data_IF_247450166354
#
_entry.id   IF_247450166354
#
_cell.length_a   1.000
_cell.length_b   1.000
_cell.length_c   1.000
_cell.angle_alpha   90.00
_cell.angle_beta   90.00
_cell.angle_gamma   90.00
#
_symmetry.space_group_name_H-M   'P 1'
#
loop_
_entity.id
_entity.type
_entity.pdbx_description
1 polymer ?
#
# COMPACT_ATOMS: atom_id res chain seq x y z
N UNK A 1 -13.21 14.16 5.75
CA UNK A 1 -11.47 14.01 5.36
C UNK A 1 -11.02 12.91 5.93
N UNK A 2 -11.47 11.85 6.88
CA UNK A 2 -11.02 11.01 7.69
C UNK A 2 -10.93 9.79 6.85
N UNK A 3 -12.01 9.36 5.52
CA UNK A 3 -11.94 8.95 4.74
C UNK A 3 -10.49 8.10 4.30
N UNK A 4 -9.54 8.70 3.30
CA UNK A 4 -8.23 8.23 2.66
C UNK A 4 -7.65 7.78 4.13
N UNK A 5 -7.87 7.88 4.99
CA UNK A 5 -7.06 7.68 6.48
C UNK A 5 -7.57 6.28 7.33
N UNK A 6 -8.86 6.09 7.18
CA UNK A 6 -9.81 4.56 7.00
C UNK A 6 -9.63 3.16 6.17
N UNK A 7 -8.79 3.73 5.23
CA UNK A 7 -8.83 2.39 3.74
C UNK A 7 -7.07 2.67 4.41
N UNK A 8 -6.41 3.52 4.29
CA UNK A 8 -4.95 3.57 4.70
C UNK A 8 -4.92 2.67 5.64
N UNK A 9 -4.95 2.66 7.14
CA UNK A 9 -5.09 1.79 7.98
C UNK A 9 -5.71 0.54 7.45
N UNK A 10 -6.40 0.50 7.11
CA UNK A 10 -6.88 -0.99 6.67
C UNK A 10 -5.88 -1.77 5.21
N UNK A 11 -5.34 -1.09 4.33
CA UNK A 11 -3.94 -1.32 3.78
C UNK A 11 -2.80 -1.96 4.26
N UNK A 12 -2.60 -0.64 5.49
CA UNK A 12 -1.62 -1.30 6.52
C UNK A 12 -1.51 -2.62 6.93
N UNK A 13 -2.90 -2.61 7.42
CA UNK A 13 -3.44 -4.31 8.15
C UNK A 13 -3.39 -4.98 7.28
N UNK A 14 -3.55 -4.96 5.96
CA UNK A 14 -3.26 -6.07 4.62
C UNK A 14 -1.82 -6.25 4.66
N UNK A 15 -0.91 -5.40 4.14
CA UNK A 15 0.49 -5.32 3.81
C UNK A 15 1.03 -5.87 5.16
N UNK A 16 0.45 -5.74 6.73
CA UNK A 16 1.01 -6.32 7.91
C UNK A 16 0.90 -7.96 7.85
N UNK A 17 -0.36 -8.52 7.51
CA UNK A 17 -0.85 -9.72 7.46
C UNK A 17 -0.55 -10.59 6.18
N UNK A 18 0.06 -9.79 5.55
CA UNK A 18 1.29 -10.51 4.45
C UNK A 18 2.15 -11.09 4.90
N UNK A 19 3.02 -9.94 5.53
CA UNK A 19 4.35 -10.27 6.41
C UNK A 19 4.46 -10.93 7.09
N UNK A 20 3.24 -11.04 8.06
CA UNK A 20 2.98 -12.19 9.08
C UNK A 20 2.77 -13.67 8.54
N UNK A 21 2.11 -13.74 7.42
CA UNK A 21 1.70 -15.05 6.74
C UNK A 21 3.50 -15.52 6.15
N UNK A 22 3.53 -14.89 5.49
CA UNK A 22 5.40 -15.14 5.31
C UNK A 22 6.55 -15.44 6.44
N UNK A 23 6.09 -14.35 7.47
CA UNK A 23 7.12 -15.17 8.37
C UNK A 23 6.45 -16.45 9.10
N UNK A 24 5.34 -17.13 8.90
CA UNK A 24 4.89 -17.94 10.09
C UNK A 24 5.21 -19.24 9.36
N UNK A 25 5.31 -19.27 7.69
CA UNK A 25 5.49 -19.96 6.75
C UNK A 25 6.93 -20.18 6.33
N UNK A 26 7.77 -19.50 6.73
CA UNK A 26 9.45 -19.43 6.73
C UNK A 26 9.56 -19.29 4.68
N UNK A 27 8.72 -18.69 4.15
CA UNK A 27 9.01 -18.34 2.87
C UNK A 27 9.42 -16.53 2.16
N UNK A 28 10.81 -16.74 2.59
CA UNK A 28 11.26 -15.94 2.42
C UNK A 28 11.42 -15.57 1.03
N UNK A 29 11.67 -16.78 -0.06
CA UNK A 29 11.46 -16.71 -1.49
C UNK A 29 10.82 -15.57 -1.73
N UNK A 30 9.32 -15.83 -1.20
CA UNK A 30 8.53 -14.72 -1.78
C UNK A 30 8.47 -13.37 -1.51
N UNK A 31 9.62 -12.73 -0.70
CA UNK A 31 9.59 -11.47 0.07
C UNK A 31 9.24 -10.50 -1.66
N UNK A 32 10.16 -10.86 -2.73
CA UNK A 32 10.14 -9.97 -4.26
C UNK A 32 8.96 -10.23 -4.40
N UNK A 33 7.83 -11.02 -4.18
CA UNK A 33 7.05 -10.94 -5.03
C UNK A 33 5.79 -10.48 -3.99
N UNK A 34 5.82 -10.58 -2.92
CA UNK A 34 4.83 -9.50 -1.60
C UNK A 34 4.96 -8.38 -1.78
N UNK A 35 6.38 -8.10 -2.32
CA UNK A 35 6.72 -5.96 -2.28
C UNK A 35 6.67 -5.56 -3.68
N UNK A 36 5.99 -6.52 -4.82
CA UNK A 36 5.14 -6.31 -6.03
C UNK A 36 3.90 -6.43 -5.83
N UNK A 37 3.22 -7.58 -5.46
CA UNK A 37 1.49 -8.01 -5.58
C UNK A 37 0.97 -7.13 -4.30
N UNK A 38 1.52 -7.02 -2.89
CA UNK A 38 0.97 -6.43 -1.84
C UNK A 38 0.47 -4.86 -2.28
N UNK A 39 1.18 -4.02 -3.10
CA UNK A 39 1.04 -2.45 -3.55
C UNK A 39 0.11 -2.91 -4.58
N UNK A 40 0.41 -3.80 -5.68
CA UNK A 40 -0.71 -3.49 -6.59
C UNK A 40 -2.31 -3.99 -6.31
N UNK A 41 -2.57 -4.84 -5.35
CA UNK A 41 -3.88 -5.45 -4.92
C UNK A 41 -4.23 -4.37 -3.99
N UNK A 42 -3.60 -4.05 -3.40
CA UNK A 42 -3.83 -2.35 -2.17
C UNK A 42 -4.98 -1.15 -3.46
N UNK A 43 -3.75 -1.14 -4.43
CA UNK A 43 -4.28 -0.07 -5.12
C UNK A 43 -5.55 -0.23 -6.00
N UNK A 44 -5.73 -1.56 -6.50
CA UNK A 44 -6.30 -2.43 -7.30
C UNK A 44 -8.00 -2.01 -6.65
N UNK A 45 -7.82 -2.40 -5.21
CA UNK A 45 -9.13 -2.17 -4.02
C UNK A 45 -8.96 -0.89 -3.88
N UNK A 46 -8.28 0.64 -4.15
CA UNK A 46 -8.34 2.19 -3.92
C UNK A 46 -9.15 2.20 -5.10
N UNK A 47 -8.73 1.89 -6.34
CA UNK A 47 -9.49 2.40 -7.74
C UNK A 47 -10.78 2.12 -7.55
N UNK A 48 -10.64 0.40 -7.30
CA UNK A 48 -12.09 -0.16 -7.19
C UNK A 48 -13.14 0.63 -6.23
N UNK A 49 -12.79 1.15 -5.09
CA UNK A 49 -13.20 2.22 -4.45
C UNK A 49 -13.79 3.28 -4.98
N UNK A 50 -13.10 3.82 -5.23
CA UNK A 50 -13.00 5.73 -5.69
C UNK A 50 -13.93 4.58 -7.10
N UNK A 51 -13.58 4.16 -8.11
CA UNK A 51 -14.98 3.85 -9.29
C UNK A 51 -16.29 3.77 -8.76
N UNK A 52 -16.44 2.97 -7.53
CA UNK A 52 -17.53 2.53 -7.01
C UNK A 52 -18.21 4.19 -6.98
N UNK A 53 -17.36 5.14 -5.93
CA UNK A 53 -17.77 6.13 -5.69
C UNK A 53 -18.73 7.09 -6.61
N UNK A 54 -18.74 6.63 -7.68
CA UNK A 54 -19.47 7.72 -8.63
C UNK A 54 -18.91 9.06 -8.69
N UNK A 55 -17.42 9.57 -9.13
CA UNK A 55 -16.75 10.96 -9.70
C UNK A 55 -16.88 10.70 -10.87
N UNK A 56 -17.84 11.12 -11.47
CA UNK A 56 -17.71 10.92 -13.52
C UNK A 56 -16.84 12.16 -13.77
N UNK A 57 -16.47 13.02 -12.67
CA UNK A 57 -15.55 14.61 -12.90
C UNK A 57 -14.64 14.49 -11.69
N UNK A 58 -13.63 13.78 -11.21
CA UNK A 58 -12.83 14.11 -10.42
C UNK A 58 -11.15 14.37 -11.63
N UNK A 59 -11.02 15.23 -10.98
CA UNK A 59 -10.24 15.90 -11.55
C UNK A 59 -8.62 15.34 -11.33
N UNK A 60 -7.56 15.02 -11.86
CA UNK A 60 -6.42 13.74 -11.82
C UNK A 60 -5.81 14.23 -10.11
N UNK A 61 -5.56 15.55 -10.14
CA UNK A 61 -5.16 15.80 -9.33
C UNK A 61 -5.29 15.67 -8.01
N UNK A 62 -6.96 15.55 -7.89
CA UNK A 62 -7.80 14.86 -6.89
C UNK A 62 -7.66 13.16 -6.62
N UNK A 63 -7.87 12.79 -7.72
CA UNK A 63 -7.68 10.94 -7.65
C UNK A 63 -6.15 10.86 -6.64
N UNK A 64 -5.21 11.28 -7.56
CA UNK A 64 -3.76 11.10 -7.33
C UNK A 64 -3.43 11.25 -5.73
N UNK A 65 -4.24 12.59 -5.41
CA UNK A 65 -3.50 13.14 -3.83
C UNK A 65 -4.22 12.28 -2.94
N UNK A 66 -5.86 11.62 -3.40
CA UNK A 66 -5.95 10.67 -2.31
C UNK A 66 -5.68 9.55 -2.63
N UNK A 67 -5.18 8.97 -3.53
CA UNK A 67 -4.75 7.45 -3.27
C UNK A 67 -3.29 7.70 -2.42
N UNK A 68 -2.82 9.03 -3.01
CA UNK A 68 -1.15 9.43 -2.09
C UNK A 68 -1.36 9.20 -0.76
N UNK A 69 -2.62 9.88 -0.30
CA UNK A 69 -2.59 10.14 1.09
C UNK A 69 -3.41 8.58 1.65
N UNK A 70 -3.82 7.66 0.97
CA UNK A 70 -3.54 6.28 1.65
C UNK A 70 -2.66 5.14 1.37
N UNK A 71 -1.90 5.27 0.38
CA UNK A 71 -0.97 4.96 0.19
C UNK A 71 0.17 5.14 1.36
N UNK A 72 0.27 6.65 2.07
CA UNK A 72 0.83 7.08 3.10
C UNK A 72 0.35 6.15 4.65
N UNK A 73 -1.04 6.71 4.81
CA UNK A 73 -1.80 5.84 5.69
C UNK A 73 -1.16 4.81 5.92
N UNK A 74 -1.34 3.81 4.95
CA UNK A 74 -0.77 2.35 4.77
C UNK A 74 0.34 1.79 5.27
N UNK A 75 1.38 2.86 4.73
CA UNK A 75 2.60 2.21 4.81
C UNK A 75 3.21 2.68 6.51
N UNK A 76 2.32 3.73 6.95
CA UNK A 76 2.73 4.30 8.35
C UNK A 76 2.21 3.28 9.13
N UNK A 77 0.70 2.58 8.84
CA UNK A 77 0.12 1.57 9.75
C UNK A 77 0.75 0.51 9.35
N UNK A 78 1.56 0.11 8.23
CA UNK A 78 2.13 -1.25 8.40
C UNK A 78 3.73 -1.06 9.08
N UNK A 79 4.39 -0.23 8.82
CA UNK A 79 5.70 0.20 9.77
C UNK A 79 4.85 0.09 11.41
N UNK A 80 4.67 1.01 11.89
CA UNK A 80 3.57 1.02 13.17
C UNK A 80 3.30 -0.41 13.79
N UNK A 81 2.64 -0.81 12.99
CA UNK A 81 1.66 -1.90 13.68
C UNK A 81 3.08 -3.29 13.62
N UNK A 82 3.77 -3.04 12.69
CA UNK A 82 4.98 -4.59 12.30
C UNK A 82 6.12 -3.77 13.62
N UNK A 83 6.46 -2.65 13.89
CA UNK A 83 7.13 -2.35 15.18
C UNK A 83 6.67 -2.63 16.48
N UNK A 84 5.33 -2.52 16.72
CA UNK A 84 4.66 -2.85 17.84
C UNK A 84 5.23 -4.01 18.22
N UNK A 85 4.54 -5.09 16.82
CA UNK A 85 4.82 -7.10 17.17
C UNK A 85 5.94 -6.88 16.89
N UNK A 86 7.03 -6.30 16.88
CA UNK A 86 8.59 -6.54 16.81
C UNK A 86 9.01 -8.49 17.83
N UNK A 87 8.94 -7.70 18.75
CA UNK A 87 9.43 -8.62 19.79
C UNK A 87 8.76 -9.64 19.90
N UNK A 88 7.03 -10.10 19.49
CA UNK A 88 6.54 -11.00 19.36
C UNK A 88 6.68 -12.08 18.40
N UNK A 89 7.02 -11.34 16.78
CA UNK A 89 6.86 -11.95 15.32
C UNK A 89 8.50 -12.44 15.48
N UNK A 90 9.56 -11.76 15.46
CA UNK A 90 10.34 -11.98 15.34
C UNK A 90 12.16 -11.90 16.84
N UNK A 91 11.72 -12.59 17.35
CA UNK A 91 12.08 -12.80 18.31
C UNK A 91 13.72 -13.50 18.15
N UNK A 92 13.71 -13.86 17.48
CA UNK A 92 15.23 -14.91 16.70
C UNK A 92 16.12 -13.90 15.38
N UNK A 93 15.99 -12.64 15.63
CA UNK A 93 16.45 -12.21 14.40
C UNK A 93 17.38 -10.67 15.17
N UNK A 94 18.20 -10.46 14.75
CA UNK A 94 18.82 -9.12 15.09
C UNK A 94 18.53 -7.94 14.92
N UNK A 95 18.12 -7.47 16.06
CA UNK A 95 16.94 -6.57 16.12
C UNK A 95 17.37 -4.90 15.11
N UNK A 96 18.64 -4.70 15.05
CA UNK A 96 19.44 -3.53 13.96
C UNK A 96 19.13 -3.29 13.06
N UNK A 97 19.13 -5.08 12.52
CA UNK A 97 18.96 -4.90 10.79
C UNK A 97 17.42 -5.29 10.68
N UNK A 98 16.85 -5.56 11.34
CA UNK A 98 15.35 -5.82 10.68
C UNK A 98 14.44 -4.27 10.82
N UNK A 99 14.74 -3.72 11.73
CA UNK A 99 14.09 -2.04 11.56
C UNK A 99 14.39 -1.33 10.23
N UNK A 100 15.67 -1.58 9.85
CA UNK A 100 16.16 -0.96 8.13
C UNK A 100 15.88 -1.74 7.34
N UNK A 101 15.44 -2.92 7.30
CA UNK A 101 14.94 -3.93 6.49
C UNK A 101 13.59 -3.45 6.28
N UNK A 102 13.00 -3.62 6.99
CA UNK A 102 11.54 -2.77 7.31
C UNK A 102 11.02 -1.95 6.48
N UNK A 103 12.03 -0.87 6.79
CA UNK A 103 12.24 0.75 6.45
C UNK A 103 11.98 0.84 5.10
N UNK A 104 13.03 -0.06 4.40
CA UNK A 104 13.69 -0.08 3.24
C UNK A 104 12.23 -1.15 1.95
N UNK A 105 11.93 -1.71 3.18
CA UNK A 105 10.43 -2.36 2.00
C UNK A 105 9.64 -1.42 2.11
N UNK A 106 9.12 -0.79 3.15
CA UNK A 106 8.11 -0.10 3.80
C UNK A 106 8.12 1.33 2.15
N UNK A 107 9.65 1.47 2.11
CA UNK A 107 10.19 2.67 0.91
C UNK A 107 9.73 2.00 -0.67
N UNK A 108 10.90 0.71 -0.54
CA UNK A 108 10.34 0.30 -1.46
C UNK A 108 8.80 -0.12 -2.52
N UNK A 109 7.89 -0.85 -1.41
CA UNK A 109 6.27 -0.73 -1.53
C UNK A 109 5.72 0.32 -1.84
N UNK A 110 5.98 1.54 -1.21
CA UNK A 110 5.52 2.96 -1.46
C UNK A 110 5.76 3.34 -2.75
N UNK A 111 7.06 3.56 -3.41
CA UNK A 111 7.59 3.75 -4.53
C UNK A 111 7.05 3.13 -5.55
N UNK A 112 6.88 1.39 -5.40
CA UNK A 112 6.30 0.99 -6.62
C UNK A 112 4.28 1.06 -6.70
N UNK A 113 4.29 1.66 -5.49
CA UNK A 113 2.69 1.97 -5.37
C UNK A 113 2.64 2.85 -6.25
N UNK A 114 3.12 4.15 -5.86
CA UNK A 114 3.18 5.85 -6.37
C UNK A 114 3.38 5.43 -8.28
N UNK A 115 3.81 4.38 -8.91
CA UNK A 115 4.08 4.60 -9.88
C UNK A 115 3.16 4.11 -10.45
N UNK A 116 2.23 3.03 -10.03
CA UNK A 116 0.92 2.02 -10.34
C UNK A 116 -0.34 3.39 -10.80
N UNK A 117 -0.02 4.14 -9.31
CA UNK A 117 -1.20 4.92 -8.84
C UNK A 117 -1.20 5.97 -10.03
N UNK A 118 -0.11 6.27 -10.54
CA UNK A 118 0.20 7.67 -11.54
C UNK A 118 0.09 6.83 -12.95
N UNK A 119 0.01 5.52 -13.15
CA UNK A 119 -0.13 4.97 -14.24
C UNK A 119 -1.88 5.06 -14.67
N UNK A 120 -2.79 4.50 -13.56
CA UNK A 120 -3.91 4.29 -12.95
C UNK A 120 -4.81 5.57 -13.42
N UNK A 121 -4.09 6.43 -12.84
CA UNK A 121 -5.09 8.02 -12.63
C UNK A 121 -4.92 8.29 -13.90
N UNK A 122 -3.74 8.48 -14.43
CA UNK A 122 -3.55 9.18 -16.08
C UNK A 122 -4.28 8.41 -17.09
N UNK A 123 -4.29 7.00 -16.87
CA UNK A 123 -5.54 5.92 -17.91
C UNK A 123 -6.82 6.00 -17.74
N UNK A 124 -7.25 6.74 -16.83
CA UNK A 124 -8.81 6.87 -16.13
C UNK A 124 -8.98 8.69 -16.63
N UNK A 125 -7.79 9.18 -16.19
CA UNK A 125 -8.32 10.72 -16.82
C UNK A 125 -8.23 11.30 -18.67
N UNK A 126 -7.31 10.04 -19.08
CA UNK A 126 -7.48 9.99 -20.69
C UNK A 126 -9.24 9.72 -21.30
N UNK A 127 -9.19 8.06 -20.89
CA UNK A 127 -11.28 7.95 -20.89
C UNK A 127 -11.84 8.69 -20.69
N UNK A 128 -12.27 9.28 -19.69
CA UNK A 128 -13.04 10.64 -19.55
C UNK A 128 -12.94 11.79 -20.48
N UNK A 129 -11.83 11.72 -20.86
CA UNK A 129 -11.61 12.89 -21.79
C UNK A 129 -12.13 12.62 -23.10
N UNK A 130 -12.15 11.15 -23.60
CA UNK A 130 -13.07 10.15 -25.24
C UNK A 130 -14.26 10.24 -25.36
N UNK A 131 -14.97 10.65 -23.67
CA UNK A 131 -16.07 10.12 -23.67
C UNK A 131 -17.24 11.62 -23.85
N UNK A 132 -16.45 12.40 -23.39
CA UNK A 132 -16.78 13.80 -23.42
C UNK A 132 -16.33 14.56 -24.59
#
# INVERSE_FOLDING_TARGET
>A
MLEPFRFGVLGGLFLFLLLYVQSMFELVDLTVLRWIFGPIVFILIIVALDFRSNRSNQNFKILWFSGFTRLIAAIITFLGITFITRDLVWSSLDKGDIVYILFMEGVNQLFIALIILSIITALFTKLNRKTH
#
